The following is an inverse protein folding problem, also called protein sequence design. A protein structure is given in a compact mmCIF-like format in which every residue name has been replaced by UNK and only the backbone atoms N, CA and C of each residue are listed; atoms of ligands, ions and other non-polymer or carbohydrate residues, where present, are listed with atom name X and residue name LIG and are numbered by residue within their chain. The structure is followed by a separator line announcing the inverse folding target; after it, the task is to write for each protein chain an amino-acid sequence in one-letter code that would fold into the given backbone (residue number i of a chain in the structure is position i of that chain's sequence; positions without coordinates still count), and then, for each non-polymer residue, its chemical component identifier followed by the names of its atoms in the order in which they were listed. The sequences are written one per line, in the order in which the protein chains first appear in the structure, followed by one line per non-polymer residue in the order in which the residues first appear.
data_IF_812956179032
#
_entry.id   IF_812956179032
#
_cell.length_a   1.000
_cell.length_b   1.000
_cell.length_c   1.000
_cell.angle_alpha   90.00
_cell.angle_beta   90.00
_cell.angle_gamma   90.00
#
_symmetry.space_group_name_H-M   'P 1'
#
loop_
_entity.id
_entity.type
_entity.pdbx_description
1 polymer ?
#
# COMPACT_ATOMS: atom_id res chain seq x y z
N UNK A 1 16.83 -36.05 7.53
CA UNK A 1 16.68 -35.17 6.08
C UNK A 1 16.80 -33.91 6.96
N UNK A 2 17.42 -32.90 6.60
CA UNK A 2 17.65 -31.74 7.24
C UNK A 2 16.85 -30.55 6.93
N UNK A 3 16.38 -29.83 8.36
CA UNK A 3 15.59 -28.87 8.27
C UNK A 3 15.64 -27.94 7.61
N UNK A 4 14.32 -27.56 6.93
CA UNK A 4 13.97 -26.31 6.55
C UNK A 4 13.05 -25.76 7.84
N UNK A 5 13.93 -24.77 8.38
CA UNK A 5 13.83 -23.77 9.31
C UNK A 5 12.44 -22.90 8.68
N UNK A 6 11.49 -22.81 9.76
CA UNK A 6 10.60 -21.97 9.61
C UNK A 6 11.34 -20.63 9.55
N UNK A 7 11.68 -20.50 8.86
CA UNK A 7 12.23 -18.74 9.15
C UNK A 7 10.88 -17.92 8.70
N UNK A 8 10.42 -17.49 9.90
CA UNK A 8 9.56 -15.88 10.32
C UNK A 8 9.75 -15.02 9.31
N UNK A 9 9.26 -14.95 8.28
CA UNK A 9 9.23 -14.23 7.39
C UNK A 9 9.52 -12.41 8.72
N UNK A 10 10.47 -12.35 8.94
CA UNK A 10 10.65 -11.40 9.94
C UNK A 10 10.91 -10.06 9.27
N UNK A 11 11.64 -9.90 8.46
CA UNK A 11 11.84 -8.80 7.52
C UNK A 11 10.54 -8.27 7.12
N UNK A 12 10.27 -6.65 7.23
CA UNK A 12 9.28 -6.05 6.54
C UNK A 12 9.82 -5.98 4.99
N UNK A 13 9.62 -6.37 4.11
CA UNK A 13 9.93 -6.22 2.65
C UNK A 13 8.88 -5.60 1.81
N UNK A 14 9.39 -4.57 1.21
CA UNK A 14 8.68 -4.04 -0.02
C UNK A 14 9.04 -4.17 -1.54
N UNK A 15 8.65 -4.95 -2.16
CA UNK A 15 8.94 -5.53 -3.47
C UNK A 15 8.30 -4.40 -4.27
N UNK A 16 9.42 -3.58 -4.87
CA UNK A 16 8.94 -2.44 -5.92
C UNK A 16 9.84 -2.78 -7.31
N UNK A 17 9.27 -2.07 -8.17
CA UNK A 17 9.65 -2.62 -9.39
C UNK A 17 10.35 -0.81 -9.96
N UNK A 18 11.55 -1.21 -10.93
CA UNK A 18 12.13 -0.02 -11.43
C UNK A 18 11.75 0.99 -11.34
N UNK A 19 10.40 1.22 -12.97
CA UNK A 19 9.45 2.57 -12.14
C UNK A 19 8.58 3.20 -10.65
N UNK A 20 8.62 2.49 -9.61
CA UNK A 20 7.96 2.42 -9.02
C UNK A 20 9.32 3.40 -7.88
N UNK A 21 10.35 2.68 -8.14
CA UNK A 21 11.56 3.23 -7.30
C UNK A 21 12.10 4.48 -7.66
N UNK A 22 12.00 4.80 -9.33
CA UNK A 22 12.26 6.11 -9.23
C UNK A 22 11.24 7.21 -9.13
N UNK A 23 9.89 6.70 -9.15
CA UNK A 23 8.84 7.72 -8.50
C UNK A 23 8.86 7.87 -7.25
N UNK A 24 9.35 6.55 -6.02
CA UNK A 24 9.43 6.74 -4.69
C UNK A 24 10.37 8.28 -4.55
N UNK A 25 11.48 7.63 -5.35
CA UNK A 25 12.97 8.96 -5.54
C UNK A 25 12.69 10.16 -5.39
N UNK A 26 11.92 10.50 -6.49
CA UNK A 26 11.44 11.98 -7.13
C UNK A 26 10.24 12.61 -6.25
N UNK A 27 9.72 11.75 -5.28
CA UNK A 27 9.01 12.48 -4.53
C UNK A 27 7.09 11.99 -5.22
N UNK A 28 7.09 11.21 -6.21
CA UNK A 28 6.41 11.23 -6.69
C UNK A 28 4.89 10.28 -6.17
N UNK A 29 5.10 9.36 -5.53
CA UNK A 29 4.83 7.73 -5.17
C UNK A 29 5.22 7.91 -3.53
N UNK A 30 4.50 7.91 -2.90
CA UNK A 30 4.42 7.31 -1.57
C UNK A 30 3.67 6.49 -0.99
N UNK A 31 3.40 5.50 -1.90
CA UNK A 31 2.41 4.33 -1.51
C UNK A 31 2.78 2.88 -2.70
N UNK A 32 3.47 1.68 -1.44
CA UNK A 32 3.52 0.17 -2.06
C UNK A 32 2.24 -0.39 -2.15
N UNK A 33 2.31 -0.99 -3.21
CA UNK A 33 1.06 -1.80 -3.15
C UNK A 33 1.80 -3.29 -3.25
N UNK A 34 1.03 -3.92 -2.62
CA UNK A 34 1.60 -5.58 -2.19
C UNK A 34 0.51 -6.36 -2.27
N UNK A 35 0.50 -7.55 -3.01
CA UNK A 35 -0.15 -8.93 -2.61
C UNK A 35 -0.17 -9.40 -1.11
N UNK A 36 0.78 -9.26 -0.83
CA UNK A 36 1.41 -10.25 0.77
C UNK A 36 1.94 -9.40 1.23
N UNK A 37 2.19 -9.05 2.51
CA UNK A 37 2.44 -8.30 3.44
C UNK A 37 2.50 -9.81 5.01
N UNK A 38 3.78 -8.91 5.97
CA UNK A 38 4.35 -10.26 7.28
C UNK A 38 2.61 -9.89 8.18
N UNK A 39 2.63 -11.67 8.63
CA UNK A 39 1.59 -12.05 9.49
C UNK A 39 1.40 -10.85 10.66
N UNK A 40 2.43 -10.16 11.24
CA UNK A 40 2.77 -9.06 12.18
C UNK A 40 1.41 -7.77 11.53
N UNK A 41 2.24 -7.14 10.37
CA UNK A 41 0.57 -6.37 9.32
C UNK A 41 -0.32 -7.02 9.46
N UNK A 42 -0.70 -8.28 9.14
CA UNK A 42 -1.73 -8.37 9.05
C UNK A 42 -2.34 -8.74 10.58
N UNK A 43 -2.09 -8.92 11.48
CA UNK A 43 -2.34 -9.07 12.91
C UNK A 43 -2.74 -7.53 13.79
N UNK A 44 -1.90 -6.49 13.43
CA UNK A 44 -2.62 -4.96 13.43
C UNK A 44 -3.49 -4.57 12.85
N UNK A 45 -3.68 -4.50 11.49
CA UNK A 45 -4.84 -4.60 10.97
C UNK A 45 -5.91 -5.37 11.35
N UNK A 46 -6.37 -6.38 12.17
CA UNK A 46 -7.44 -7.11 12.71
C UNK A 46 -7.43 -6.58 14.25
N UNK A 47 -6.67 -6.32 14.63
CA UNK A 47 -6.38 -5.45 16.23
C UNK A 47 -7.48 -4.23 16.41
N UNK A 48 -7.45 -3.41 15.26
CA UNK A 48 -7.49 -2.41 15.63
C UNK A 48 -8.90 -2.13 14.68
N UNK A 49 -10.10 -1.97 15.59
CA UNK A 49 -11.26 -2.03 14.99
C UNK A 49 -11.48 -3.04 14.00
N UNK A 50 -11.84 -4.38 14.20
CA UNK A 50 -11.71 -5.42 13.13
C UNK A 50 -12.56 -5.38 11.47
N UNK A 51 -13.56 -4.04 11.65
CA UNK A 51 -14.23 -3.14 10.59
C UNK A 51 -13.72 -2.48 9.49
N UNK A 52 -12.10 -1.80 10.17
CA UNK A 52 -11.71 -0.44 9.48
C UNK A 52 -10.54 -1.14 8.27
N UNK A 53 -10.36 -2.67 8.84
CA UNK A 53 -9.44 -2.90 7.45
C UNK A 53 -7.94 -1.77 7.50
N UNK A 54 -7.24 -2.06 8.45
CA UNK A 54 -6.53 -0.75 8.72
C UNK A 54 -5.60 -0.26 9.59
N UNK A 55 -4.51 -0.01 9.68
CA UNK A 55 -3.48 -0.02 10.68
C UNK A 55 -2.47 1.56 10.65
N UNK A 56 -2.30 2.46 11.17
CA UNK A 56 -1.31 3.01 11.62
C UNK A 56 -0.02 1.72 11.99
N UNK A 57 1.10 2.27 11.45
CA UNK A 57 2.31 1.70 11.96
C UNK A 57 3.58 2.88 11.83
N UNK A 58 4.47 2.04 12.44
CA UNK A 58 5.80 2.78 12.52
C UNK A 58 7.01 2.18 12.67
N UNK A 59 7.14 1.39 11.58
CA UNK A 59 7.95 0.18 11.11
C UNK A 59 8.98 0.71 10.23
N UNK A 60 10.35 0.02 9.98
CA UNK A 60 11.17 0.19 9.17
C UNK A 60 10.78 -0.84 7.66
N UNK A 61 10.70 -0.64 6.51
CA UNK A 61 10.72 -1.58 5.34
C UNK A 61 12.23 -1.66 4.37
N UNK A 62 12.42 -2.98 4.70
CA UNK A 62 13.65 -2.82 3.28
C UNK A 62 12.96 -2.92 2.18
N UNK A 63 13.27 -1.91 1.05
CA UNK A 63 13.15 -2.05 -0.86
C UNK A 63 13.65 -2.89 -1.41
N UNK A 64 13.20 -3.45 -1.78
CA UNK A 64 13.91 -4.53 -2.94
C UNK A 64 13.22 -4.74 -4.11
N UNK A 65 14.37 -4.29 -5.03
CA UNK A 65 13.68 -4.79 -6.56
C UNK A 65 13.11 -5.86 -7.40
N UNK A 66 11.64 -6.28 -7.35
CA UNK A 66 10.76 -7.09 -7.34
C UNK A 66 11.45 -8.25 -8.71
N UNK A 67 12.54 -7.42 -9.57
CA UNK A 67 12.94 -8.54 -10.93
C UNK A 67 14.55 -9.36 -10.20
N UNK A 68 14.80 -7.96 -9.70
CA UNK A 68 16.55 -8.16 -9.74
C UNK A 68 16.75 -8.85 -8.51
N UNK A 69 16.00 -8.72 -7.22
CA UNK A 69 15.85 -9.06 -5.84
C UNK A 69 16.98 -8.39 -5.24
N UNK A 70 17.44 -7.39 -5.81
CA UNK A 70 18.80 -6.59 -5.39
C UNK A 70 17.91 -5.28 -4.04
N UNK A 71 18.75 -5.26 -2.71
CA UNK A 71 18.30 -4.21 -1.92
C UNK A 71 18.72 -3.08 -2.73
N UNK A 72 16.92 -1.74 -2.60
CA UNK A 72 17.40 -0.55 -3.03
C UNK A 72 17.57 0.58 -1.93
N UNK A 73 16.87 0.47 -0.97
CA UNK A 73 17.22 1.19 0.35
C UNK A 73 15.80 0.93 1.19
N UNK A 74 15.91 1.64 2.52
CA UNK A 74 15.37 1.65 3.36
C UNK A 74 13.58 2.73 3.31
N UNK A 75 12.65 2.59 3.82
CA UNK A 75 11.59 3.62 4.32
C UNK A 75 10.89 3.36 5.28
N UNK A 76 10.27 4.17 5.87
CA UNK A 76 9.52 4.12 7.25
C UNK A 76 8.26 3.83 6.89
N UNK A 77 7.53 3.09 7.12
CA UNK A 77 6.03 3.29 7.00
C UNK A 77 5.18 3.54 8.53
N UNK A 78 4.11 4.32 7.89
CA UNK A 78 3.46 4.90 8.58
C UNK A 78 2.38 4.09 8.89
N UNK A 79 0.92 3.92 7.67
CA UNK A 79 -0.23 3.00 7.50
C UNK A 79 -0.28 2.29 6.40
N UNK A 80 -1.03 1.39 6.74
CA UNK A 80 -1.56 0.07 6.36
C UNK A 80 -2.96 -0.02 6.00
N UNK A 81 -3.05 -0.57 4.64
CA UNK A 81 -4.91 -0.89 3.96
C UNK A 81 -4.61 -2.03 3.69
N UNK A 82 -6.11 -2.91 3.93
CA UNK A 82 -6.00 -3.80 3.40
C UNK A 82 -7.13 -3.77 2.34
N UNK A 83 -7.18 -4.24 1.07
CA UNK A 83 -8.01 -4.09 -0.16
C UNK A 83 -9.01 -4.90 -0.39
N UNK A 84 -7.58 -5.82 -0.81
CA UNK A 84 -7.98 -7.20 -1.80
C UNK A 84 -8.63 -7.17 -2.58
N UNK A 85 -7.90 -6.60 -3.99
CA UNK A 85 -8.02 -6.35 -5.30
C UNK A 85 -7.86 -7.31 -6.08
N UNK A 86 -6.47 -8.00 -5.90
CA UNK A 86 -6.31 -9.22 -6.93
C UNK A 86 -7.05 -10.68 -5.99
N UNK A 87 -7.49 -10.87 -5.06
CA UNK A 87 -8.23 -11.61 -4.54
C UNK A 87 -9.97 -11.95 -4.77
N UNK A 88 -10.49 -10.38 -4.79
CA UNK A 88 -11.65 -10.45 -5.25
C UNK A 88 -11.77 -10.66 -6.90
N UNK A 89 -10.52 -10.34 -7.62
CA UNK A 89 -10.28 -10.59 -9.14
C UNK A 89 -10.41 -11.67 -9.23
N UNK A 90 -9.76 -12.83 -8.34
CA UNK A 90 -9.74 -14.33 -8.78
C UNK A 90 -10.58 -15.38 -8.39
N UNK A 91 -11.43 -14.70 -7.09
CA UNK A 91 -12.56 -15.05 -6.48
C UNK A 91 -13.78 -14.94 -7.24
N UNK A 92 -13.94 -13.94 -7.96
CA UNK A 92 -14.75 -13.52 -8.64
C UNK A 92 -15.82 -12.03 -7.14
N UNK A 93 -16.59 -11.47 -8.00
CA UNK A 93 -17.38 -10.68 -7.41
C UNK A 93 -18.31 -10.86 -6.48
N UNK A 94 -18.27 -11.42 -5.11
CA UNK A 94 -19.07 -11.98 -3.44
C UNK A 94 -19.57 -11.08 -2.65
N UNK A 95 -20.54 -10.79 -2.71
CA UNK A 95 -21.36 -9.96 -1.42
C UNK A 95 -20.65 -10.94 0.19
N UNK A 96 -19.76 -11.28 0.53
CA UNK A 96 -19.74 -11.74 1.33
C UNK A 96 -19.09 -10.86 2.63
N UNK A 97 -19.15 -11.04 3.94
CA UNK A 97 -19.07 -10.06 5.47
C UNK A 97 -17.74 -9.40 5.10
N UNK A 98 -16.71 -10.02 4.60
CA UNK A 98 -14.95 -9.81 4.56
C UNK A 98 -14.84 -8.83 3.85
N UNK A 99 -16.33 -8.42 2.68
CA UNK A 99 -15.75 -6.90 2.12
C UNK A 99 -16.32 -5.74 2.38
N UNK A 100 -17.15 -5.88 3.71
CA UNK A 100 -17.64 -5.00 4.14
C UNK A 100 -16.44 -3.89 4.41
N UNK A 101 -15.46 -4.38 5.01
CA UNK A 101 -14.76 -3.70 5.94
C UNK A 101 -13.63 -3.25 4.91
N UNK A 102 -13.36 -3.96 3.74
CA UNK A 102 -12.20 -3.41 2.66
C UNK A 102 -12.96 -2.60 2.00
N UNK A 103 -14.68 -2.27 1.44
CA UNK A 103 -15.46 -1.29 0.55
C UNK A 103 -14.32 -0.44 1.78
N UNK A 104 -14.66 0.26 3.27
CA UNK A 104 -14.14 1.14 3.54
C UNK A 104 -12.83 1.67 3.93
N UNK A 105 -12.04 0.10 3.76
CA UNK A 105 -10.69 0.42 3.59
C UNK A 105 -10.22 1.29 2.29
N UNK A 106 -10.77 0.75 1.50
CA UNK A 106 -10.34 1.16 -0.51
C UNK A 106 -10.63 2.50 -0.18
N UNK A 107 -11.99 2.86 0.60
CA UNK A 107 -12.46 4.19 0.44
C UNK A 107 -11.74 5.07 0.93
N UNK A 108 -10.69 4.83 2.45
CA UNK A 108 -10.15 5.95 2.96
C UNK A 108 -8.55 5.50 2.56
N UNK A 109 -8.15 4.03 1.84
CA UNK A 109 -6.79 4.76 1.03
C UNK A 109 -6.52 5.95 0.17
N UNK A 110 -7.57 5.44 -0.71
CA UNK A 110 -8.18 6.50 -2.55
C UNK A 110 -8.23 8.08 -1.27
N UNK A 111 -9.11 8.12 -0.30
CA UNK A 111 -9.11 9.39 0.54
C UNK A 111 -7.29 10.11 0.61
N UNK A 112 -6.79 9.19 1.08
CA UNK A 112 -5.65 9.44 1.82
C UNK A 112 -4.55 9.94 0.82
N UNK A 113 -4.69 8.78 -0.56
CA UNK A 113 -3.40 9.38 -1.43
C UNK A 113 -4.03 10.92 -1.83
N UNK A 114 -5.62 10.91 -2.29
CA UNK A 114 -6.01 12.10 -2.61
C UNK A 114 -5.21 13.30 -1.90
N UNK A 115 -5.43 13.28 -1.38
CA UNK A 115 -4.75 14.46 -0.03
C UNK A 115 -3.08 14.08 -0.13
N UNK A 116 -2.66 13.37 -0.10
CA UNK A 116 -1.00 13.18 -0.22
C UNK A 116 -0.83 13.54 -1.63
N UNK A 117 -1.33 13.60 -2.80
CA UNK A 117 -1.03 13.96 -4.31
C UNK A 117 -1.24 15.32 -4.36
N UNK A 118 -2.67 16.04 -3.53
CA UNK A 118 -2.91 17.41 -3.53
C UNK A 118 -1.24 18.19 -2.89
N UNK A 119 -1.06 17.59 -1.70
CA UNK A 119 0.62 18.36 -0.66
C UNK A 119 1.36 18.33 -1.55
N UNK A 120 1.89 16.84 -2.43
CA UNK A 120 3.04 17.17 -3.38
C UNK A 120 2.86 18.00 -4.53
N UNK A 121 1.34 18.56 -5.29
CA UNK A 121 1.37 18.96 -6.56
C UNK A 121 1.20 19.95 -5.93
N UNK A 122 0.96 20.57 -4.69
CA UNK A 122 0.68 22.54 -3.95
C UNK A 122 -0.56 22.53 -4.37
N UNK A 123 -1.68 21.72 -4.44
CA UNK A 123 -3.00 21.83 -4.50
C UNK A 123 -3.95 21.88 -3.37
N UNK A 124 -5.24 22.97 -3.30
CA UNK A 124 -5.78 22.84 -2.56
C UNK A 124 -7.00 21.37 -3.10
N UNK A 125 -7.10 20.33 -1.38
CA UNK A 125 -7.83 19.47 -1.95
C UNK A 125 -9.31 20.04 -1.54
N UNK A 126 -10.20 19.37 -2.79
CA UNK A 126 -11.69 19.70 -2.91
C UNK A 126 -12.14 18.75 -2.70
N UNK A 127 -12.84 18.90 -1.14
CA UNK A 127 -13.92 17.47 -0.61
C UNK A 127 -14.77 16.88 -0.78
N UNK A 128 -15.46 17.95 -1.81
CA UNK A 128 -16.86 17.83 -2.43
C UNK A 128 -16.66 17.56 -3.99
N UNK A 129 -15.41 17.62 -4.50
CA UNK A 129 -14.85 16.94 -5.65
C UNK A 129 -15.16 15.40 -5.57
N UNK A 130 -16.07 14.46 -5.52
CA UNK A 130 -15.49 13.05 -4.47
C UNK A 130 -14.50 12.82 -5.59
N UNK A 131 -13.52 11.92 -4.99
CA UNK A 131 -12.33 11.54 -5.66
C UNK A 131 -12.27 11.16 -6.35
N UNK A 132 -13.13 9.90 -6.79
CA UNK A 132 -12.99 9.58 -7.81
C UNK A 132 -13.21 10.36 -9.16
N UNK A 133 -13.85 11.59 -9.10
CA UNK A 133 -13.88 12.13 -9.92
C UNK A 133 -13.78 13.53 -11.14
N UNK A 134 -12.26 13.51 -9.92
CA UNK A 134 -10.99 13.97 -10.67
C UNK A 134 -10.09 13.70 -11.54
N UNK A 135 -10.40 13.73 -12.93
CA UNK A 135 -9.48 13.37 -13.78
C UNK A 135 -7.97 13.20 -14.32
N UNK A 136 -7.28 14.53 -13.28
CA UNK A 136 -6.28 14.39 -13.17
C UNK A 136 -5.46 13.18 -12.52
N UNK A 137 -6.59 13.20 -11.30
CA UNK A 137 -6.06 12.60 -9.93
C UNK A 137 -6.35 10.69 -10.61
N UNK A 138 -7.28 10.55 -11.22
CA UNK A 138 -7.28 9.06 -11.70
C UNK A 138 -6.39 9.07 -12.53
N UNK A 139 -5.75 10.19 -13.89
CA UNK A 139 -4.66 9.50 -14.42
C UNK A 139 -3.33 9.05 -13.32
N UNK A 140 -3.13 10.11 -12.34
CA UNK A 140 -2.23 9.82 -11.16
C UNK A 140 -2.22 8.15 -10.59
N UNK A 141 -3.56 8.25 -10.34
CA UNK A 141 -3.95 6.84 -9.32
C UNK A 141 -3.31 5.26 -10.85
N UNK A 142 -3.47 5.72 -11.77
CA UNK A 142 -2.94 4.76 -13.04
C UNK A 142 -1.38 4.39 -13.03
N UNK A 143 -1.21 6.12 -13.11
CA UNK A 143 0.24 5.87 -13.03
C UNK A 143 1.03 5.66 -11.94
N UNK A 144 0.66 5.39 -11.13
CA UNK A 144 1.15 4.71 -10.03
C UNK A 144 0.83 3.27 -9.84
N UNK A 145 0.02 2.62 -10.71
CA UNK A 145 -0.46 1.91 -10.67
C UNK A 145 -1.11 0.75 -9.33
N UNK A 146 -2.20 1.64 -9.15
CA UNK A 146 -2.89 1.78 -8.09
C UNK A 146 -4.16 0.17 -8.36
N UNK A 147 -4.23 -0.37 -6.78
CA UNK A 147 -4.79 -1.29 -6.98
C UNK A 147 -3.88 -2.77 -6.66
N UNK A 148 -3.79 -3.69 -5.43
CA UNK A 148 -3.28 -4.77 -5.11
C UNK A 148 -4.36 -4.81 -3.99
N UNK A 149 -3.71 -5.86 -3.29
CA UNK A 149 -4.19 -6.65 -1.90
C UNK A 149 -4.02 -6.01 -0.55
N UNK A 150 -2.80 -4.93 -0.71
CA UNK A 150 -2.93 -4.43 -0.04
C UNK A 150 -1.87 -2.69 0.11
N UNK A 151 -2.35 -1.56 0.72
CA UNK A 151 -1.57 -0.43 0.55
C UNK A 151 -0.84 -0.02 1.71
N UNK A 152 0.53 0.06 1.59
CA UNK A 152 1.44 0.19 2.26
C UNK A 152 2.33 2.04 2.01
N UNK A 153 1.62 3.15 3.16
CA UNK A 153 1.54 4.01 3.15
C UNK A 153 3.36 4.24 3.54
N UNK A 154 4.42 4.74 2.82
CA UNK A 154 5.45 5.09 3.17
C UNK A 154 6.13 6.96 3.48
N UNK A 155 6.99 7.22 4.47
CA UNK A 155 7.89 8.35 4.43
C UNK A 155 9.35 8.04 4.31
N UNK A 156 9.80 8.91 4.36
CA UNK A 156 11.68 8.99 4.50
C UNK A 156 11.76 7.65 4.04
N UNK A 157 12.62 7.91 2.49
CA UNK A 157 13.49 6.65 1.97
C UNK A 157 14.94 7.13 2.08
N UNK A 158 15.46 6.12 2.67
CA UNK A 158 17.42 5.80 2.99
C UNK A 158 17.84 5.34 1.54
N UNK A 159 18.67 5.93 0.66
CA UNK A 159 18.47 5.01 -0.77
C UNK A 159 19.85 4.40 -0.36
N UNK A 160 20.85 2.75 -0.64
CA UNK A 160 21.91 2.32 -0.50
C UNK A 160 22.51 2.76 -1.79
#
# INVERSE_FOLDING_TARGET
MQKIMNMIQTENILMVTPLEWNMIMNKEKWVVFQNEISEKLIQKINERIPNEKRAWISETFLLKDKETGKLLGEANGYKVYQLLYDVEKESGYNNNSIFEGVVEARYYAVKHLYYEWCSMKSLKPNPNEGWFKSKKFSKYLDTIGWGSNYALFIQEVIKY
#
